data_IF_960665871890
#
_entry.id   IF_960665871890
#
_cell.length_a   1.000
_cell.length_b   1.000
_cell.length_c   1.000
_cell.angle_alpha   90.00
_cell.angle_beta   90.00
_cell.angle_gamma   90.00
#
_symmetry.space_group_name_H-M   'P 1'
#
loop_
_entity.id
_entity.type
_entity.pdbx_description
1 polymer ?
#
# COMPACT_ATOMS: atom_id res chain seq x y z
N UNK A 1 2.18 34.15 -20.46
CA UNK A 1 3.62 34.25 -20.36
C UNK A 1 3.31 34.47 -18.80
N UNK A 2 4.24 33.18 -17.99
CA UNK A 2 4.52 33.74 -16.59
C UNK A 2 5.18 32.40 -16.25
N UNK A 3 6.28 32.81 -15.74
CA UNK A 3 7.65 31.68 -15.91
C UNK A 3 7.33 30.22 -15.47
N UNK A 4 7.95 29.22 -16.28
CA UNK A 4 8.25 28.33 -15.79
C UNK A 4 9.34 28.36 -14.87
N UNK A 5 9.24 27.82 -13.51
CA UNK A 5 10.71 27.69 -12.76
C UNK A 5 10.86 26.34 -12.62
N UNK A 6 11.56 25.90 -13.86
CA UNK A 6 11.71 24.24 -14.00
C UNK A 6 12.87 24.20 -12.94
N UNK A 7 13.05 23.94 -11.73
CA UNK A 7 14.08 22.73 -10.64
C UNK A 7 14.45 21.87 -11.62
N UNK A 8 15.47 21.85 -12.24
CA UNK A 8 16.25 20.69 -12.84
C UNK A 8 16.54 19.76 -10.97
N UNK A 9 16.56 19.22 -11.16
CA UNK A 9 16.66 17.84 -10.19
C UNK A 9 17.89 17.08 -10.98
N UNK A 10 19.42 17.65 -10.59
CA UNK A 10 20.57 16.87 -11.14
C UNK A 10 20.39 15.28 -10.37
N UNK A 11 19.92 14.32 -10.95
CA UNK A 11 19.65 12.69 -11.14
C UNK A 11 20.95 12.22 -11.13
N UNK A 12 21.96 12.40 -10.15
CA UNK A 12 23.09 12.02 -9.91
C UNK A 12 23.05 10.70 -9.52
N UNK A 13 23.52 9.58 -10.37
CA UNK A 13 23.19 8.24 -10.75
C UNK A 13 23.81 8.21 -9.49
N UNK A 14 23.21 7.38 -8.43
CA UNK A 14 24.15 6.67 -7.00
C UNK A 14 25.47 5.35 -7.95
N UNK A 15 26.10 6.09 -7.74
CA UNK A 15 27.49 5.03 -7.71
C UNK A 15 26.91 3.89 -6.79
N UNK A 16 26.43 2.29 -7.52
CA UNK A 16 26.25 1.07 -7.15
C UNK A 16 27.74 1.27 -6.11
N UNK A 17 26.84 0.30 -4.75
CA UNK A 17 27.82 -0.31 -3.69
C UNK A 17 28.23 -1.61 -4.72
N UNK A 18 29.85 -1.01 -4.26
CA UNK A 18 30.91 -2.13 -5.39
C UNK A 18 31.07 -3.47 -4.76
N UNK A 19 30.00 -4.51 -5.61
CA UNK A 19 30.94 -5.62 -4.47
C UNK A 19 29.71 -6.64 -4.09
N UNK A 20 28.34 -6.15 -4.19
CA UNK A 20 27.70 -7.33 -3.95
C UNK A 20 27.38 -9.14 -4.42
N UNK A 21 27.42 -9.47 -3.42
CA UNK A 21 27.12 -10.97 -4.20
C UNK A 21 26.18 -11.52 -4.88
N UNK A 22 25.88 -11.73 -6.14
CA UNK A 22 24.46 -12.12 -6.21
C UNK A 22 23.77 -13.24 -6.25
N UNK A 23 22.65 -13.50 -5.03
CA UNK A 23 22.34 -14.76 -4.72
C UNK A 23 22.84 -15.85 -5.36
N UNK A 24 23.25 -17.03 -5.07
CA UNK A 24 23.56 -17.87 -5.80
C UNK A 24 21.95 -18.71 -6.68
N UNK A 25 20.68 -18.58 -6.22
CA UNK A 25 19.94 -18.55 -6.74
C UNK A 25 19.09 -17.80 -7.51
N UNK A 26 19.02 -16.69 -7.37
CA UNK A 26 18.64 -15.72 -8.06
C UNK A 26 18.16 -15.56 -9.29
N UNK A 27 19.77 -15.81 -10.31
CA UNK A 27 19.27 -16.20 -11.51
C UNK A 27 18.29 -17.13 -11.86
N UNK A 28 17.85 -17.88 -11.49
CA UNK A 28 16.89 -19.32 -11.90
C UNK A 28 15.70 -18.65 -11.37
N UNK A 29 15.30 -18.06 -9.86
CA UNK A 29 13.91 -17.67 -9.21
C UNK A 29 13.73 -16.77 -10.40
N UNK A 30 13.93 -15.88 -10.78
CA UNK A 30 13.71 -15.07 -11.61
C UNK A 30 13.66 -15.51 -13.09
N UNK A 31 14.04 -16.23 -13.44
CA UNK A 31 14.21 -16.84 -14.85
C UNK A 31 12.79 -17.40 -14.68
N UNK A 32 12.30 -18.68 -13.36
CA UNK A 32 11.14 -18.87 -13.55
C UNK A 32 10.09 -18.10 -12.79
N UNK A 33 10.77 -17.30 -12.60
CA UNK A 33 9.13 -15.82 -12.61
C UNK A 33 8.63 -15.61 -13.57
N UNK A 34 9.57 -15.75 -14.53
CA UNK A 34 9.59 -14.46 -16.01
C UNK A 34 8.42 -15.70 -16.88
N UNK A 35 9.00 -16.67 -16.61
CA UNK A 35 7.98 -17.95 -17.22
C UNK A 35 6.41 -17.79 -16.65
N UNK A 36 6.71 -18.24 -15.05
CA UNK A 36 5.31 -18.10 -14.71
C UNK A 36 4.35 -16.98 -14.47
N UNK A 37 5.25 -15.90 -15.15
CA UNK A 37 4.15 -14.56 -15.25
C UNK A 37 3.68 -14.53 -16.55
N UNK A 38 3.82 -15.33 -17.34
CA UNK A 38 3.36 -15.12 -18.45
C UNK A 38 1.86 -15.26 -18.71
N UNK A 39 1.47 -16.85 -18.07
CA UNK A 39 -0.14 -17.52 -17.35
C UNK A 39 -0.64 -16.51 -16.53
N UNK A 40 0.01 -16.17 -15.62
CA UNK A 40 -0.67 -14.89 -14.21
C UNK A 40 -1.19 -13.86 -15.23
N UNK A 41 -0.69 -13.69 -15.98
CA UNK A 41 -0.69 -11.77 -16.31
C UNK A 41 -2.03 -12.35 -17.49
N UNK A 42 -1.76 -13.06 -18.36
CA UNK A 42 -2.87 -13.60 -19.22
C UNK A 42 -4.22 -13.83 -19.04
N UNK A 43 -4.20 -14.20 -17.65
CA UNK A 43 -5.53 -14.92 -16.41
C UNK A 43 -5.66 -13.63 -15.93
N UNK A 44 -4.88 -12.58 -15.55
CA UNK A 44 -5.47 -11.55 -15.68
C UNK A 44 -5.83 -10.43 -15.96
N UNK A 45 -5.30 -10.24 -17.39
CA UNK A 45 -5.88 -9.44 -18.55
C UNK A 45 -7.66 -10.19 -19.16
N UNK A 46 -7.51 -11.53 -19.22
CA UNK A 46 -9.17 -12.02 -19.30
C UNK A 46 -9.71 -11.69 -18.19
N UNK A 47 -9.74 -12.17 -16.76
CA UNK A 47 -10.70 -11.17 -15.71
C UNK A 47 -11.15 -10.00 -15.88
N UNK A 48 -10.01 -8.85 -16.28
CA UNK A 48 -9.99 -7.53 -16.34
C UNK A 48 -11.27 -7.23 -17.36
N UNK A 49 -11.19 -8.16 -18.65
CA UNK A 49 -11.77 -7.93 -19.76
C UNK A 49 -13.42 -8.22 -19.30
N UNK A 50 -13.16 -9.48 -18.44
CA UNK A 50 -14.54 -9.70 -17.23
C UNK A 50 -14.82 -8.66 -16.73
N UNK A 51 -14.58 -7.86 -16.23
CA UNK A 51 -14.70 -7.02 -14.87
C UNK A 51 -15.26 -5.44 -15.65
N UNK A 52 -14.23 -5.17 -16.68
CA UNK A 52 -15.04 -4.14 -17.09
C UNK A 52 -15.95 -3.82 -17.44
N UNK A 53 -17.31 -4.32 -17.79
CA UNK A 53 -18.69 -3.91 -17.74
C UNK A 53 -19.30 -3.42 -16.45
N UNK A 54 -18.78 -4.04 -15.36
CA UNK A 54 -19.25 -4.03 -14.04
C UNK A 54 -18.79 -2.40 -13.43
N UNK A 55 -17.62 -2.31 -13.83
CA UNK A 55 -16.60 -0.92 -13.35
C UNK A 55 -17.63 0.03 -13.86
N UNK A 56 -18.22 -0.29 -15.45
CA UNK A 56 -18.65 0.72 -16.23
C UNK A 56 -19.86 1.06 -15.68
N UNK A 57 -20.72 0.01 -15.10
CA UNK A 57 -21.89 0.17 -14.46
C UNK A 57 -22.08 0.81 -13.37
N UNK A 58 -20.86 0.57 -12.51
CA UNK A 58 -20.63 0.94 -11.31
C UNK A 58 -20.39 2.56 -11.35
N UNK A 59 -19.51 2.93 -12.16
CA UNK A 59 -19.24 4.58 -12.56
C UNK A 59 -20.53 5.22 -12.85
N UNK A 60 -21.25 4.82 -14.01
CA UNK A 60 -22.77 5.18 -13.80
C UNK A 60 -23.56 5.25 -13.04
N UNK A 61 -23.65 4.59 -12.31
CA UNK A 61 -24.34 4.46 -11.25
C UNK A 61 -24.08 5.49 -9.56
N UNK A 62 -22.93 5.64 -9.41
CA UNK A 62 -22.24 6.48 -8.66
C UNK A 62 -22.22 7.52 -9.28
N UNK A 63 -22.18 7.96 -10.60
CA UNK A 63 -22.51 9.14 -11.34
C UNK A 63 -24.04 9.80 -11.25
N UNK A 64 -24.92 8.85 -11.44
CA UNK A 64 -25.86 8.95 -10.74
C UNK A 64 -26.56 9.33 -9.28
N UNK A 65 -25.99 8.43 -8.78
CA UNK A 65 -26.01 8.56 -7.11
C UNK A 65 -26.07 10.52 -6.44
N UNK A 66 -24.62 10.63 -7.14
CA UNK A 66 -23.97 11.61 -6.83
C UNK A 66 -24.83 13.11 -7.43
N UNK A 67 -25.74 12.75 -9.10
CA UNK A 67 -26.34 13.73 -9.57
C UNK A 67 -28.29 13.65 -7.94
N UNK A 68 -28.51 12.58 -7.79
CA UNK A 68 -29.33 12.70 -6.99
C UNK A 68 -29.14 13.86 -5.85
N UNK A 69 -27.94 13.46 -5.40
CA UNK A 69 -27.41 14.08 -4.15
C UNK A 69 -27.62 15.54 -4.12
N UNK A 70 -27.24 16.01 -5.45
CA UNK A 70 -26.86 17.56 -5.78
C UNK A 70 -28.46 18.18 -6.45
N UNK A 71 -29.52 17.29 -6.60
CA UNK A 71 -30.41 17.60 -7.19
C UNK A 71 -30.17 18.08 -8.91
N UNK A 72 -29.37 17.58 -9.70
CA UNK A 72 -28.65 17.55 -11.12
C UNK A 72 -29.32 17.06 -11.93
N UNK A 73 -30.22 18.30 -12.67
CA UNK A 73 -31.41 17.64 -13.78
C UNK A 73 -30.85 17.81 -14.73
N UNK A 74 -29.62 18.05 -15.27
CA UNK A 74 -28.81 18.04 -16.19
C UNK A 74 -28.66 16.83 -16.84
N UNK A 75 -28.59 15.68 -16.01
CA UNK A 75 -27.98 14.21 -16.59
C UNK A 75 -29.31 13.81 -16.75
N UNK A 76 -30.82 14.06 -16.91
CA UNK A 76 -32.20 13.58 -17.11
C UNK A 76 -31.62 13.39 -18.54
N UNK A 77 -31.56 14.32 -18.92
CA UNK A 77 -31.11 14.23 -20.90
C UNK A 77 -29.68 13.18 -21.15
N UNK A 78 -29.54 12.51 -20.37
CA UNK A 78 -28.58 11.43 -20.69
C UNK A 78 -28.80 10.42 -19.95
N UNK A 79 -30.07 10.07 -19.59
CA UNK A 79 -30.18 8.86 -19.02
C UNK A 79 -30.91 8.12 -20.36
N UNK A 80 -30.74 6.74 -19.77
CA UNK A 80 -30.51 5.20 -20.83
C UNK A 80 -32.28 4.80 -20.57
N UNK A 81 -33.78 5.35 -21.43
CA UNK A 81 -34.64 4.87 -21.07
C UNK A 81 -34.99 3.18 -20.46
N UNK A 82 -34.14 2.69 -21.38
CA UNK A 82 -34.07 0.90 -21.24
C UNK A 82 -33.00 0.37 -20.58
N UNK A 83 -32.50 1.12 -19.65
CA UNK A 83 -32.02 0.74 -18.23
C UNK A 83 -33.28 0.78 -16.87
N UNK A 84 -33.50 -0.36 -16.28
CA UNK A 84 -34.66 -0.05 -15.39
C UNK A 84 -34.00 1.19 -14.81
N UNK A 85 -33.50 1.09 -14.00
CA UNK A 85 -32.72 2.21 -13.18
C UNK A 85 -32.42 3.25 -13.00
N UNK A 86 -32.42 3.68 -14.34
CA UNK A 86 -31.87 4.87 -14.90
C UNK A 86 -33.40 5.36 -15.56
N UNK A 87 -34.42 4.92 -15.84
CA UNK A 87 -35.97 5.18 -16.03
C UNK A 87 -36.43 5.52 -14.78
N UNK A 88 -36.35 5.01 -13.76
CA UNK A 88 -36.92 5.08 -12.43
C UNK A 88 -36.18 6.28 -12.12
N UNK A 89 -34.77 6.94 -11.94
CA UNK A 89 -34.26 8.04 -12.15
C UNK A 89 -34.74 9.17 -12.24
N UNK A 90 -34.81 8.80 -13.66
CA UNK A 90 -35.68 9.96 -14.56
C UNK A 90 -37.26 10.02 -14.39
N UNK A 91 -37.81 9.24 -14.00
CA UNK A 91 -38.81 9.31 -13.77
C UNK A 91 -39.42 10.05 -12.00
N UNK A 92 -38.35 9.89 -11.37
CA UNK A 92 -37.98 10.35 -9.73
C UNK A 92 -37.69 11.98 -10.22
N UNK A 93 -36.92 12.57 -11.30
CA UNK A 93 -36.16 13.83 -11.44
C UNK A 93 -38.24 14.71 -11.45
N UNK A 94 -38.30 13.65 -12.87
CA UNK A 94 -39.81 14.34 -13.66
C UNK A 94 -40.46 14.53 -12.35
N UNK A 95 -41.07 13.93 -11.19
CA UNK A 95 -41.30 14.19 -10.12
C UNK A 95 -40.78 15.59 -9.63
N UNK A 96 -39.36 15.14 -8.56
CA UNK A 96 -38.98 16.06 -8.01
C UNK A 96 -39.29 17.42 -8.49
N UNK A 97 -38.99 18.06 -9.30
CA UNK A 97 -39.32 19.57 -10.17
C UNK A 97 -40.78 19.68 -9.77
N UNK A 98 -41.91 19.03 -10.42
CA UNK A 98 -42.99 19.49 -9.69
C UNK A 98 -42.93 19.67 -8.82
N UNK A 99 -42.51 19.32 -7.66
CA UNK A 99 -42.53 19.45 -5.88
C UNK A 99 -41.85 20.31 -6.21
N UNK A 100 -40.79 20.79 -6.46
CA UNK A 100 -39.83 21.83 -6.51
C UNK A 100 -40.49 23.43 -6.92
N UNK A 101 -41.07 23.39 -8.32
CA UNK A 101 -41.82 24.36 -8.53
C UNK A 101 -43.27 24.79 -7.48
N UNK A 102 -44.09 23.67 -6.83
CA UNK A 102 -45.06 23.84 -5.62
C UNK A 102 -44.53 24.44 -4.49
N UNK A 103 -43.24 24.01 -3.95
CA UNK A 103 -42.54 24.66 -2.95
C UNK A 103 -42.51 25.93 -3.26
N UNK A 104 -41.69 26.26 -4.53
CA UNK A 104 -41.63 27.72 -4.52
C UNK A 104 -42.89 28.39 -4.43
N UNK A 105 -43.75 27.92 -5.21
CA UNK A 105 -45.14 28.82 -5.36
C UNK A 105 -45.93 28.94 -3.76
N UNK A 106 -45.58 27.58 -2.73
CA UNK A 106 -46.45 27.56 -1.71
C UNK A 106 -45.95 28.02 -0.63
N UNK A 107 -44.41 27.67 -0.32
CA UNK A 107 -43.73 27.63 0.61
C UNK A 107 -44.24 26.95 1.78
N UNK A 108 -44.96 25.59 1.34
CA UNK A 108 -45.30 24.59 2.41
C UNK A 108 -44.72 23.78 2.33
N UNK A 109 -43.93 23.96 3.47
CA UNK A 109 -43.00 22.59 4.63
C UNK A 109 -43.42 21.05 4.72
N UNK A 110 -44.79 20.95 4.24
CA UNK A 110 -45.02 19.39 3.83
C UNK A 110 -44.28 18.97 2.40
N UNK A 111 -44.49 20.00 1.43
CA UNK A 111 -43.75 19.63 0.33
C UNK A 111 -42.09 19.21 0.25
N UNK A 112 -41.14 19.92 1.42
CA UNK A 112 -39.91 19.49 1.56
C UNK A 112 -40.06 18.17 2.29
N UNK A 113 -40.89 18.16 2.83
CA UNK A 113 -40.56 16.69 3.69
C UNK A 113 -41.39 15.01 2.55
N UNK A 114 -41.78 15.96 1.89
CA UNK A 114 -42.35 14.77 0.78
C UNK A 114 -40.84 14.70 -0.08
N UNK A 115 -40.45 15.57 -0.96
CA UNK A 115 -39.22 15.70 -1.65
C UNK A 115 -38.23 15.06 -0.66
N UNK A 116 -37.79 14.84 0.44
CA UNK A 116 -36.77 14.43 1.12
C UNK A 116 -37.20 12.67 1.23
N UNK A 117 -37.86 12.27 1.06
CA UNK A 117 -38.54 11.10 1.45
C UNK A 117 -38.40 10.39 0.21
N UNK A 118 -38.40 11.10 -1.03
CA UNK A 118 -38.67 10.50 -2.51
C UNK A 118 -37.56 10.65 -2.63
N UNK A 119 -36.47 11.38 -2.30
CA UNK A 119 -34.82 11.57 -2.82
C UNK A 119 -34.41 10.64 -1.84
N UNK A 120 -34.73 9.96 -0.59
CA UNK A 120 -34.25 8.86 0.28
C UNK A 120 -34.72 7.36 -0.59
N UNK A 121 -35.84 7.73 -1.14
CA UNK A 121 -36.17 6.38 -1.75
C UNK A 121 -35.55 5.83 -3.30
N UNK A 122 -35.29 7.18 -3.78
CA UNK A 122 -34.59 6.88 -5.02
C UNK A 122 -33.26 6.47 -4.67
N UNK A 123 -32.73 7.20 -3.85
CA UNK A 123 -31.36 6.90 -2.92
C UNK A 123 -31.16 5.07 -2.83
N UNK A 124 -32.10 4.58 -1.89
CA UNK A 124 -32.10 3.36 -1.84
C UNK A 124 -32.15 2.38 -3.09
N UNK A 125 -32.94 2.70 -4.09
CA UNK A 125 -32.90 2.16 -4.95
C UNK A 125 -31.58 2.37 -5.96
N UNK A 126 -31.17 3.13 -6.12
CA UNK A 126 -29.44 3.56 -7.02
C UNK A 126 -28.31 2.47 -6.01
N UNK A 127 -28.62 2.18 -4.67
CA UNK A 127 -27.55 2.18 -3.52
C UNK A 127 -27.91 0.18 -4.03
N UNK A 128 -28.72 -0.37 -3.62
CA UNK A 128 -29.60 -1.72 -3.91
C UNK A 128 -28.38 -2.01 -5.13
N UNK A 129 -28.87 -1.18 -6.80
CA UNK A 129 -28.43 -1.62 -7.79
C UNK A 129 -26.92 -1.45 -7.62
N UNK A 130 -25.97 -1.13 -7.22
CA UNK A 130 -24.98 -0.92 -6.59
C UNK A 130 -24.54 -2.14 -6.45
N UNK A 131 -25.01 -2.29 -4.98
CA UNK A 131 -24.58 -3.54 -4.03
C UNK A 131 -24.78 -4.92 -5.26
N UNK A 132 -25.91 -4.81 -5.82
CA UNK A 132 -25.82 -5.62 -7.06
C UNK A 132 -24.90 -6.29 -8.02
N UNK A 133 -24.49 -4.80 -8.46
CA UNK A 133 -23.43 -5.23 -9.56
C UNK A 133 -22.23 -5.35 -8.93
N UNK A 134 -21.65 -5.36 -7.48
CA UNK A 134 -20.66 -5.42 -6.77
C UNK A 134 -20.69 -7.27 -6.35
N UNK A 135 -21.97 -7.47 -5.87
CA UNK A 135 -22.27 -8.55 -5.72
C UNK A 135 -21.95 -9.89 -7.02
N UNK A 136 -22.18 -9.59 -8.24
CA UNK A 136 -21.80 -9.73 -9.62
C UNK A 136 -20.63 -10.15 -9.81
N UNK A 137 -20.01 -8.97 -9.67
CA UNK A 137 -18.56 -8.76 -9.98
C UNK A 137 -17.56 -9.82 -8.83
N UNK A 138 -17.59 -9.85 -7.46
CA UNK A 138 -17.28 -10.28 -6.71
C UNK A 138 -17.52 -11.90 -6.45
N UNK A 139 -18.90 -12.07 -7.16
CA UNK A 139 -18.86 -13.67 -8.09
C UNK A 139 -17.83 -14.13 -8.86
N UNK A 140 -17.65 -13.35 -10.09
CA UNK A 140 -16.76 -13.17 -11.29
C UNK A 140 -15.30 -13.13 -10.88
N UNK A 141 -14.55 -12.34 -9.50
CA UNK A 141 -13.56 -12.33 -8.63
C UNK A 141 -13.38 -13.78 -7.84
N UNK A 142 -14.14 -14.43 -7.09
CA UNK A 142 -14.23 -15.70 -6.64
C UNK A 142 -13.92 -17.09 -7.48
N UNK A 143 -14.23 -16.41 -9.20
CA UNK A 143 -14.01 -17.88 -10.24
C UNK A 143 -12.65 -17.94 -10.00
N UNK A 144 -11.51 -17.21 -10.00
CA UNK A 144 -10.62 -17.13 -10.32
C UNK A 144 -9.40 -17.82 -9.57
N UNK A 145 -10.51 -18.31 -8.33
CA UNK A 145 -9.13 -18.78 -7.24
C UNK A 145 -8.23 -17.81 -6.77
N UNK A 146 -7.32 -18.91 -7.11
CA UNK A 146 -5.94 -18.08 -6.41
C UNK A 146 -4.99 -16.61 -7.39
N UNK A 147 -5.52 -16.47 -8.76
CA UNK A 147 -4.88 -15.51 -9.04
C UNK A 147 -4.66 -14.16 -8.35
N UNK A 148 -5.79 -13.59 -7.65
CA UNK A 148 -5.54 -12.47 -6.40
C UNK A 148 -3.96 -12.57 -5.90
N UNK A 149 -3.65 -13.55 -5.54
CA UNK A 149 -2.12 -13.59 -4.60
C UNK A 149 -1.00 -13.94 -5.45
N UNK A 150 -1.08 -14.42 -7.17
CA UNK A 150 0.03 -15.58 -7.60
C UNK A 150 0.12 -13.72 -8.44
N UNK A 151 -0.60 -13.15 -8.95
CA UNK A 151 -0.26 -11.38 -9.45
C UNK A 151 0.49 -10.77 -8.59
N UNK A 152 0.67 -10.82 -7.28
CA UNK A 152 1.48 -9.86 -6.37
C UNK A 152 2.77 -10.03 -6.89
N UNK A 153 3.43 -11.48 -7.46
CA UNK A 153 4.53 -11.60 -7.72
C UNK A 153 5.09 -11.41 -9.40
N UNK A 154 4.00 -10.86 -10.13
CA UNK A 154 4.15 -10.69 -11.23
C UNK A 154 3.95 -9.10 -11.72
N UNK A 155 2.95 -8.61 -11.14
CA UNK A 155 2.72 -6.88 -11.17
C UNK A 155 4.29 -6.13 -10.81
N UNK A 156 4.19 -5.39 -11.50
CA UNK A 156 5.09 -4.43 -12.04
C UNK A 156 6.39 -4.93 -11.50
N UNK A 157 6.99 -6.50 -12.04
CA UNK A 157 8.07 -7.22 -11.81
C UNK A 157 8.77 -6.68 -13.37
N UNK A 158 10.27 -6.38 -13.39
CA UNK A 158 11.13 -6.70 -14.71
C UNK A 158 11.03 -7.99 -14.81
N UNK A 159 10.78 -8.42 -16.14
CA UNK A 159 11.25 -9.72 -17.04
C UNK A 159 12.21 -10.09 -17.59
N UNK A 160 12.74 -11.44 -17.61
CA UNK A 160 14.10 -11.96 -18.14
C UNK A 160 13.43 -12.27 -19.60
N UNK A 161 13.68 -11.44 -20.78
CA UNK A 161 12.86 -11.33 -21.77
C UNK A 161 12.67 -12.73 -22.78
N UNK A 162 13.95 -13.87 -22.54
CA UNK A 162 14.40 -14.90 -23.04
C UNK A 162 13.22 -16.20 -22.36
N UNK A 163 13.50 -15.68 -21.28
CA UNK A 163 12.65 -16.50 -20.25
C UNK A 163 10.99 -16.46 -20.58
N UNK A 164 10.44 -15.23 -20.83
CA UNK A 164 9.09 -14.43 -21.04
C UNK A 164 8.65 -14.88 -22.52
N UNK A 165 9.98 -15.06 -23.42
CA UNK A 165 9.87 -15.32 -24.98
C UNK A 165 9.51 -17.22 -24.87
N UNK A 166 10.30 -17.55 -24.49
CA UNK A 166 10.21 -19.43 -23.96
C UNK A 166 8.77 -19.81 -23.76
N UNK A 167 8.26 -19.13 -22.30
CA UNK A 167 7.08 -19.16 -22.09
C UNK A 167 5.70 -18.84 -22.51
N UNK A 168 5.81 -17.55 -23.34
CA UNK A 168 4.67 -17.40 -24.51
C UNK A 168 4.99 -18.40 -25.36
N UNK A 169 5.83 -18.84 -26.39
CA UNK A 169 5.50 -19.85 -27.76
C UNK A 169 4.80 -18.91 -28.56
N UNK A 170 3.80 -19.44 -29.05
CA UNK A 170 2.67 -18.71 -30.15
C UNK A 170 1.47 -18.20 -29.18
N UNK A 171 1.47 -18.32 -27.86
CA UNK A 171 0.41 -17.38 -27.32
C UNK A 171 0.49 -16.16 -27.97
N UNK A 172 -0.72 -15.15 -27.72
CA UNK A 172 -0.74 -14.51 -28.00
C UNK A 172 -1.54 -13.49 -26.72
N UNK A 173 -0.76 -12.41 -25.99
CA UNK A 173 -0.76 -11.82 -24.84
C UNK A 173 -0.08 -10.42 -24.70
N UNK A 174 -0.85 -9.42 -23.95
CA UNK A 174 -0.23 -8.10 -23.96
C UNK A 174 1.63 -8.84 -23.22
N UNK A 175 1.60 -9.25 -22.31
CA UNK A 175 3.27 -9.57 -21.77
C UNK A 175 3.88 -10.21 -23.60
N UNK A 176 3.20 -11.09 -23.76
CA UNK A 176 4.09 -11.38 -24.92
C UNK A 176 4.11 -11.08 -26.49
N UNK A 177 3.00 -10.16 -26.56
CA UNK A 177 3.33 -8.79 -27.70
C UNK A 177 4.25 -8.00 -27.14
N UNK A 178 4.47 -7.53 -25.93
CA UNK A 178 5.87 -6.64 -25.48
C UNK A 178 7.02 -7.08 -25.16
N UNK A 179 7.51 -8.79 -25.17
CA UNK A 179 8.30 -9.07 -25.07
C UNK A 179 8.60 -9.24 -26.72
N UNK A 180 8.34 -9.67 -27.08
CA UNK A 180 8.54 -9.81 -29.08
C UNK A 180 8.28 -8.38 -29.64
N UNK A 181 8.33 -7.45 -29.11
CA UNK A 181 8.93 -5.76 -29.58
C UNK A 181 10.11 -5.67 -29.28
N UNK A 182 10.56 -4.55 -30.19
CA UNK A 182 11.73 -3.68 -29.66
C UNK A 182 11.39 -2.23 -29.19
N UNK A 183 10.30 -1.85 -29.45
CA UNK A 183 9.97 -0.88 -28.88
C UNK A 183 9.54 -1.03 -27.22
N UNK A 184 9.83 0.04 -26.16
CA UNK A 184 9.77 0.10 -24.88
C UNK A 184 7.91 -0.05 -24.87
N UNK A 185 7.79 -0.82 -23.81
CA UNK A 185 6.43 -0.90 -23.37
C UNK A 185 6.31 -0.23 -21.90
N UNK A 186 5.89 0.94 -21.31
CA UNK A 186 5.34 1.18 -20.32
C UNK A 186 4.95 0.32 -19.31
N UNK A 187 4.22 -0.24 -19.65
CA UNK A 187 3.44 -1.72 -18.70
C UNK A 187 4.66 -2.32 -18.36
N UNK A 188 5.44 -3.00 -19.14
CA UNK A 188 6.14 -4.21 -18.99
C UNK A 188 7.53 -4.14 -18.88
N UNK A 189 8.48 -4.20 -18.02
CA UNK A 189 9.66 -4.07 -18.17
C UNK A 189 11.00 -5.23 -18.40
N UNK A 190 11.58 -5.57 -19.73
CA UNK A 190 12.23 -6.55 -19.52
C UNK A 190 14.03 -6.27 -19.90
N UNK A 191 14.66 -7.38 -19.31
CA UNK A 191 15.94 -7.32 -19.70
C UNK A 191 16.76 -8.70 -19.78
N UNK A 192 17.72 -8.54 -20.53
CA UNK A 192 18.09 -9.86 -21.31
C UNK A 192 19.22 -10.73 -20.59
N UNK A 193 19.58 -10.44 -19.19
CA UNK A 193 19.69 -11.38 -18.11
C UNK A 193 19.46 -11.23 -16.77
N UNK A 194 19.33 -12.27 -16.00
CA UNK A 194 19.10 -12.07 -14.70
C UNK A 194 20.19 -11.45 -14.05
N UNK A 195 21.63 -11.29 -14.24
CA UNK A 195 22.59 -10.46 -13.55
C UNK A 195 21.96 -9.09 -13.69
N UNK A 196 21.86 -8.31 -14.95
CA UNK A 196 21.42 -7.07 -14.97
C UNK A 196 20.21 -7.07 -14.08
N UNK A 197 19.54 -7.42 -14.07
CA UNK A 197 18.37 -6.75 -13.11
C UNK A 197 18.36 -6.74 -11.16
N UNK A 198 20.22 -7.86 -11.26
CA UNK A 198 20.37 -7.38 -9.71
C UNK A 198 20.47 -5.66 -10.00
N UNK A 199 21.00 -5.07 -10.64
CA UNK A 199 21.75 -3.86 -10.56
C UNK A 199 20.83 -2.72 -10.96
N UNK A 200 19.26 -3.14 -11.06
CA UNK A 200 18.18 -2.32 -11.15
C UNK A 200 17.73 -2.09 -9.69
N UNK A 201 18.17 -0.74 -9.20
CA UNK A 201 17.32 -0.53 -7.77
C UNK A 201 16.57 0.82 -7.95
N UNK A 202 15.78 0.62 -7.00
CA UNK A 202 14.91 1.65 -7.43
C UNK A 202 14.36 2.50 -5.83
N UNK A 203 14.72 3.64 -4.98
CA UNK A 203 14.76 4.00 -4.21
C UNK A 203 13.65 4.93 -4.18
N UNK A 204 12.73 5.04 -2.41
CA UNK A 204 12.08 6.16 -2.28
C UNK A 204 12.33 6.76 -1.28
N UNK A 205 12.80 7.85 -1.13
CA UNK A 205 13.09 8.30 -0.03
C UNK A 205 12.28 8.51 1.11
N UNK A 206 12.52 8.30 2.65
CA UNK A 206 12.00 8.54 3.71
C UNK A 206 10.68 9.44 3.72
N UNK A 207 9.46 9.22 3.73
CA UNK A 207 8.26 10.48 3.16
C UNK A 207 8.14 11.08 4.87
N UNK A 208 8.02 12.45 4.87
CA UNK A 208 7.92 13.42 5.51
C UNK A 208 6.24 13.05 5.81
N UNK A 209 6.21 12.52 7.59
CA UNK A 209 5.18 12.52 8.35
C UNK A 209 4.11 12.89 8.45
N UNK A 210 3.18 13.27 8.03
CA UNK A 210 1.74 14.17 8.65
C UNK A 210 1.03 14.07 10.14
N UNK A 211 0.30 14.45 10.86
CA UNK A 211 -0.27 14.57 12.29
C UNK A 211 -1.38 13.02 11.81
N UNK A 212 -1.56 12.48 12.77
CA UNK A 212 -2.92 11.72 12.89
C UNK A 212 -4.24 12.36 12.12
N UNK A 213 -5.18 11.71 11.12
CA UNK A 213 -6.27 12.28 10.83
C UNK A 213 -7.10 10.72 10.78
N UNK A 214 -8.69 11.07 10.44
CA UNK A 214 -9.64 9.91 10.29
C UNK A 214 -9.73 10.12 8.73
N UNK A 215 -9.85 9.18 8.06
CA UNK A 215 -9.90 8.21 6.81
C UNK A 215 -11.15 8.11 6.66
N UNK A 216 -11.32 8.23 5.32
CA UNK A 216 -13.19 8.27 4.93
C UNK A 216 -13.81 6.93 5.97
N UNK A 217 -13.25 5.99 5.68
CA UNK A 217 -13.64 4.76 6.16
C UNK A 217 -13.31 4.73 8.16
N UNK A 218 -13.31 5.79 8.43
CA UNK A 218 -13.81 6.01 9.85
C UNK A 218 -12.06 5.46 10.95
N UNK A 219 -11.01 5.30 9.99
CA UNK A 219 -9.77 4.84 11.15
C UNK A 219 -9.52 5.95 11.05
N UNK A 220 -8.04 5.94 12.12
CA UNK A 220 -7.06 6.83 12.32
C UNK A 220 -5.68 6.36 11.43
N UNK A 221 -5.28 7.21 10.45
CA UNK A 221 -3.83 7.13 9.53
C UNK A 221 -3.38 8.44 9.95
N UNK A 222 -1.70 8.58 9.48
CA UNK A 222 -0.77 9.40 9.65
C UNK A 222 0.10 9.01 10.38
N UNK A 223 1.15 10.01 11.07
CA UNK A 223 1.96 9.97 12.10
C UNK A 223 2.92 8.81 11.45
N UNK A 224 3.21 8.61 10.02
CA UNK A 224 4.42 7.75 9.60
C UNK A 224 5.15 8.11 8.98
N UNK A 225 6.40 7.89 8.90
CA UNK A 225 7.37 8.21 8.04
C UNK A 225 7.99 6.56 7.48
N UNK A 226 8.23 6.58 6.35
CA UNK A 226 8.27 5.15 5.69
C UNK A 226 9.48 5.33 4.56
N UNK A 227 10.38 4.13 4.30
CA UNK A 227 11.01 4.26 3.06
C UNK A 227 10.72 3.05 2.24
N UNK A 228 11.71 2.63 1.18
CA UNK A 228 11.28 1.51 0.39
C UNK A 228 12.33 1.64 -0.94
N UNK A 229 13.01 0.42 -0.55
CA UNK A 229 14.01 -0.06 -1.58
C UNK A 229 13.52 -1.15 -2.65
N UNK A 230 13.98 -1.50 -3.36
CA UNK A 230 14.09 -2.56 -4.58
C UNK A 230 15.44 -2.68 -5.18
N UNK A 231 15.85 -3.96 -5.38
CA UNK A 231 17.17 -4.46 -5.50
C UNK A 231 16.14 -5.35 -6.69
N UNK A 232 16.59 -5.35 -8.07
CA UNK A 232 15.53 -6.69 -8.73
C UNK A 232 14.03 -6.48 -8.82
N UNK A 233 13.77 -7.61 -8.71
CA UNK A 233 12.54 -8.09 -8.02
C UNK A 233 12.32 -7.97 -6.98
N UNK A 234 13.28 -7.69 -5.97
CA UNK A 234 13.35 -7.93 -4.60
C UNK A 234 12.95 -6.28 -3.92
N UNK A 235 11.62 -6.09 -3.29
CA UNK A 235 11.53 -5.01 -2.74
C UNK A 235 11.50 -4.87 -1.05
N UNK A 236 11.92 -3.98 -0.60
CA UNK A 236 11.69 -3.93 1.13
C UNK A 236 11.40 -2.48 1.34
N UNK A 237 10.06 -2.87 2.41
CA UNK A 237 9.69 -1.70 3.01
C UNK A 237 9.68 -1.41 4.51
N UNK A 238 9.96 -0.44 4.73
CA UNK A 238 10.20 0.22 5.90
C UNK A 238 9.27 1.05 6.56
N UNK A 239 8.61 0.93 7.51
CA UNK A 239 7.97 1.92 7.94
C UNK A 239 8.07 2.12 9.73
N UNK A 240 7.93 3.56 9.95
CA UNK A 240 7.86 4.07 11.48
C UNK A 240 7.01 4.43 11.94
N UNK A 241 6.33 4.26 12.56
CA UNK A 241 5.19 5.02 13.30
C UNK A 241 4.67 4.56 14.82
N UNK A 242 3.28 5.31 15.15
CA UNK A 242 2.73 5.23 16.33
C UNK A 242 2.18 3.75 16.42
N UNK A 243 2.27 2.84 16.96
CA UNK A 243 1.03 1.62 16.60
C UNK A 243 0.17 1.99 17.85
N UNK A 244 -1.17 2.26 17.66
CA UNK A 244 -1.72 2.51 18.92
C UNK A 244 -2.55 1.20 19.29
N UNK A 245 -2.88 1.06 20.46
CA UNK A 245 -3.74 -0.01 20.96
C UNK A 245 -4.74 0.09 22.13
N UNK A 246 -5.80 -0.39 22.39
CA UNK A 246 -6.69 -0.11 23.39
C UNK A 246 -6.02 -0.71 25.10
N UNK A 247 -5.89 -0.05 25.91
CA UNK A 247 -5.06 -0.20 26.83
C UNK A 247 -6.09 -1.34 27.68
N UNK A 248 -7.53 -1.99 27.45
CA UNK A 248 -8.18 -2.74 27.87
C UNK A 248 -7.98 -4.45 26.95
N UNK A 249 -7.36 -4.21 26.06
CA UNK A 249 -6.28 -5.42 25.08
C UNK A 249 -4.72 -5.71 25.61
N UNK A 250 -4.67 -5.00 26.42
CA UNK A 250 -2.99 -5.16 27.09
C UNK A 250 -2.68 -5.48 28.69
N UNK A 251 -2.26 -6.70 29.25
CA UNK A 251 -1.97 -6.81 30.44
C UNK A 251 -1.66 -5.91 30.99
N UNK A 252 -1.51 -5.75 32.56
CA UNK A 252 -0.83 -4.56 33.33
C UNK A 252 0.55 -4.75 33.32
N UNK A 253 1.91 -5.89 33.27
CA UNK A 253 2.93 -6.09 32.52
C UNK A 253 2.91 -5.33 31.49
N UNK A 254 2.30 -5.60 30.48
CA UNK A 254 3.07 -4.85 28.89
C UNK A 254 2.46 -3.50 29.47
N UNK A 255 1.33 -3.53 29.59
CA UNK A 255 1.29 -1.49 29.81
C UNK A 255 2.69 -0.77 30.88
N UNK A 256 2.94 -1.57 32.07
CA UNK A 256 4.09 -0.86 32.59
C UNK A 256 5.39 -0.98 31.62
N UNK A 257 5.33 -1.91 30.82
CA UNK A 257 6.65 -1.73 29.97
C UNK A 257 6.35 -1.18 28.82
N UNK A 258 5.38 -0.85 28.07
CA UNK A 258 5.25 0.17 27.22
C UNK A 258 5.77 1.52 27.96
N UNK A 259 4.79 2.02 29.13
CA UNK A 259 5.09 3.00 30.07
C UNK A 259 6.76 3.35 30.03
N UNK A 260 7.36 2.76 30.35
CA UNK A 260 8.82 2.51 30.67
C UNK A 260 9.75 3.11 29.25
N UNK A 261 8.99 2.66 28.13
CA UNK A 261 9.87 2.76 26.94
C UNK A 261 9.46 4.34 26.20
N UNK A 262 8.20 4.15 26.38
CA UNK A 262 7.60 5.99 26.35
C UNK A 262 8.63 6.90 26.92
N UNK A 263 8.57 6.82 28.30
CA UNK A 263 8.64 7.68 29.54
C UNK A 263 10.81 7.68 29.17
N UNK A 264 11.03 6.52 28.70
CA UNK A 264 12.55 6.56 28.16
C UNK A 264 12.70 7.54 27.25
N UNK A 265 11.74 7.64 26.37
CA UNK A 265 11.88 8.31 24.95
C UNK A 265 11.29 10.07 25.31
N UNK A 266 10.69 9.82 26.74
CA UNK A 266 10.20 11.46 26.32
C UNK A 266 8.67 11.80 26.44
N UNK A 267 8.27 10.46 25.80
CA UNK A 267 6.82 10.63 25.03
C UNK A 267 5.64 10.87 26.19
N UNK A 268 4.96 11.60 26.47
CA UNK A 268 3.67 11.70 27.20
C UNK A 268 2.35 11.21 26.48
N UNK A 269 1.80 10.26 27.44
CA UNK A 269 0.60 9.82 26.56
C UNK A 269 -0.53 9.77 27.79
N UNK A 270 -1.04 10.45 27.61
CA UNK A 270 -2.34 10.95 28.74
C UNK A 270 -3.70 10.39 28.24
N UNK A 271 -3.64 10.15 27.24
CA UNK A 271 -4.95 9.00 26.80
C UNK A 271 -5.59 7.91 27.74
N UNK A 272 -6.79 8.23 28.28
CA UNK A 272 -7.42 7.00 29.22
C UNK A 272 -7.79 5.62 28.80
N UNK A 273 -7.89 5.54 27.58
CA UNK A 273 -8.40 4.18 26.56
C UNK A 273 -7.55 3.78 25.56
N UNK A 274 -6.60 4.18 25.19
CA UNK A 274 -5.47 4.03 23.98
C UNK A 274 -4.07 4.31 24.76
N UNK A 275 -3.19 3.47 24.00
CA UNK A 275 -1.61 3.72 24.15
C UNK A 275 -0.67 3.54 22.87
N UNK A 276 0.43 3.76 22.90
CA UNK A 276 0.79 3.50 21.68
C UNK A 276 2.55 3.17 22.07
N UNK A 277 2.88 2.46 20.73
CA UNK A 277 4.40 1.59 20.83
C UNK A 277 5.07 2.31 19.53
N UNK A 278 6.30 3.38 19.93
CA UNK A 278 7.06 3.27 18.75
C UNK A 278 7.76 2.38 17.76
N UNK A 279 6.73 2.06 16.44
CA UNK A 279 6.97 0.40 16.15
C UNK A 279 8.01 0.91 14.59
N UNK A 280 8.44 0.05 14.30
CA UNK A 280 9.12 -0.05 13.03
C UNK A 280 8.40 -1.32 12.70
N UNK A 281 7.53 -1.25 11.29
CA UNK A 281 7.25 -2.35 10.41
C UNK A 281 8.31 -2.36 9.16
N UNK A 282 8.47 -3.91 8.60
CA UNK A 282 8.96 -4.68 7.99
C UNK A 282 8.26 -5.58 6.94
N UNK A 283 8.89 -4.89 5.67
CA UNK A 283 8.10 -6.21 4.61
C UNK A 283 9.01 -6.43 3.42
N UNK A 284 9.03 -7.67 3.13
CA UNK A 284 10.34 -7.86 2.26
C UNK A 284 9.76 -8.81 0.71
N UNK A 285 9.98 -8.48 -0.51
CA UNK A 285 9.02 -9.27 -1.37
C UNK A 285 9.83 -10.75 -1.75
N UNK A 286 10.33 -11.95 -0.85
CA UNK A 286 10.91 -13.03 -0.89
C UNK A 286 10.39 -13.92 -0.19
N UNK A 287 9.54 -14.54 -0.44
CA UNK A 287 8.31 -15.46 -0.42
C UNK A 287 9.66 -16.69 -0.22
N UNK A 288 10.70 -17.07 -1.25
CA UNK A 288 11.44 -18.45 -1.08
C UNK A 288 12.71 -17.48 -0.94
N UNK A 289 14.02 -18.17 -0.17
CA UNK A 289 15.53 -18.39 -0.31
C UNK A 289 16.20 -18.07 -1.39
N UNK A 290 17.36 -17.03 -1.60
CA UNK A 290 17.76 -17.22 -2.85
C UNK A 290 19.33 -17.32 -2.40
N UNK A 291 19.77 -17.59 -1.41
CA UNK A 291 20.99 -18.26 -1.11
C UNK A 291 21.28 -19.65 0.19
N UNK A 292 20.04 -19.98 0.55
CA UNK A 292 19.77 -20.73 1.36
C UNK A 292 20.43 -20.37 2.68
N UNK A 293 19.68 -19.21 2.68
CA UNK A 293 19.47 -18.72 3.81
C UNK A 293 18.41 -19.60 5.29
N UNK A 294 18.70 -18.86 6.57
CA UNK A 294 17.98 -19.73 7.04
C UNK A 294 17.14 -18.56 7.96
N UNK A 295 17.54 -17.25 7.90
CA UNK A 295 16.94 -16.20 8.42
C UNK A 295 17.38 -14.78 7.91
N UNK A 296 16.56 -14.03 8.13
CA UNK A 296 16.55 -12.34 7.17
C UNK A 296 16.85 -11.21 8.72
N UNK A 297 17.68 -10.64 8.56
CA UNK A 297 17.75 -9.43 9.51
C UNK A 297 17.63 -8.15 8.98
N UNK A 298 17.01 -7.04 9.99
CA UNK A 298 17.01 -5.41 9.74
C UNK A 298 18.07 -5.26 10.63
N UNK A 299 19.15 -4.50 10.28
CA UNK A 299 19.94 -3.88 11.21
C UNK A 299 20.80 -2.44 10.73
N UNK A 300 21.75 -1.99 11.79
CA UNK A 300 22.03 -0.59 11.27
C UNK A 300 23.85 -1.08 10.69
N UNK A 301 24.36 -0.30 9.43
CA UNK A 301 25.36 -0.56 9.33
C UNK A 301 25.88 -1.62 8.51
N UNK A 302 27.29 -1.79 8.16
CA UNK A 302 27.47 -3.17 7.21
C UNK A 302 27.70 -4.57 8.23
N UNK A 303 27.76 -5.65 7.43
CA UNK A 303 27.48 -6.88 7.89
C UNK A 303 28.71 -7.09 8.66
N UNK A 304 29.77 -6.27 8.78
CA UNK A 304 30.93 -7.12 9.59
C UNK A 304 31.10 -5.97 11.24
N UNK A 305 29.69 -5.41 11.12
CA UNK A 305 29.38 -4.70 12.51
C UNK A 305 27.86 -4.84 12.76
N UNK A 306 27.87 -6.19 13.18
CA UNK A 306 26.55 -6.94 13.01
C UNK A 306 26.90 -7.41 14.74
N UNK A 307 26.62 -6.42 15.73
CA UNK A 307 27.17 -6.68 16.87
C UNK A 307 25.43 -7.04 17.90
N UNK A 308 25.64 -7.43 19.12
CA UNK A 308 24.19 -6.78 20.22
C UNK A 308 24.60 -5.36 20.46
N UNK A 309 23.23 -4.80 19.79
CA UNK A 309 22.93 -3.64 19.55
C UNK A 309 22.42 -3.01 18.28
N UNK A 310 23.17 -3.43 16.96
CA UNK A 310 22.92 -3.38 15.50
C UNK A 310 21.70 -4.04 14.68
N UNK A 311 20.76 -5.10 15.40
CA UNK A 311 19.77 -5.95 14.88
C UNK A 311 18.79 -5.32 15.37
N UNK A 312 17.94 -4.95 14.46
CA UNK A 312 16.58 -3.98 14.70
C UNK A 312 15.65 -4.93 14.89
N UNK A 313 15.57 -5.84 13.52
CA UNK A 313 14.38 -7.05 13.60
C UNK A 313 15.06 -8.67 12.88
N UNK A 314 14.51 -9.26 13.55
CA UNK A 314 14.67 -10.82 12.35
C UNK A 314 13.61 -11.73 12.46
N UNK A 315 13.81 -12.17 11.33
CA UNK A 315 12.44 -13.21 10.35
C UNK A 315 13.25 -14.30 10.03
N UNK A 316 12.51 -15.46 10.08
CA UNK A 316 12.93 -17.00 9.53
C UNK A 316 12.43 -16.63 8.21
N UNK A 317 13.85 -17.46 7.41
CA UNK A 317 13.18 -17.72 5.57
C UNK A 317 13.08 -18.92 5.73
N UNK A 318 12.38 -19.13 4.44
CA UNK A 318 11.63 -20.61 4.15
C UNK A 318 10.52 -21.12 4.36
N UNK A 319 9.48 -20.01 4.71
CA UNK A 319 8.43 -20.13 5.25
C UNK A 319 7.44 -20.29 4.41
N UNK A 320 7.37 -19.74 2.80
CA UNK A 320 6.70 -19.35 1.80
C UNK A 320 5.65 -18.60 2.13
N UNK A 321 5.99 -17.59 2.97
CA UNK A 321 5.71 -16.32 3.01
C UNK A 321 6.43 -15.12 2.98
N UNK A 322 6.27 -14.19 2.44
CA UNK A 322 7.19 -12.72 2.19
C UNK A 322 7.57 -12.25 3.78
N UNK A 323 8.97 -12.48 4.13
CA UNK A 323 9.87 -11.30 5.37
C UNK A 323 8.81 -10.51 5.44
N UNK A 324 8.29 -10.61 7.02
CA UNK A 324 6.92 -9.59 7.38
C UNK A 324 7.22 -9.13 8.62
N UNK A 325 7.26 -8.08 9.42
CA UNK A 325 6.66 -7.85 10.85
C UNK A 325 6.62 -6.57 11.59
N UNK A 326 6.29 -6.34 12.98
CA UNK A 326 6.70 -5.18 13.62
C UNK A 326 7.51 -5.18 14.71
N UNK A 327 8.25 -4.65 15.02
CA UNK A 327 9.13 -4.60 16.27
C UNK A 327 9.18 -3.30 17.10
N UNK A 328 8.88 -2.88 18.10
CA UNK A 328 8.73 -1.66 19.54
C UNK A 328 10.20 -1.20 19.24
N UNK A 329 10.53 -0.56 18.98
CA UNK A 329 12.30 0.45 18.94
C UNK A 329 12.34 1.10 20.35
N UNK A 330 13.49 0.60 20.87
CA UNK A 330 14.01 1.17 22.05
C UNK A 330 14.67 2.87 21.71
N UNK A 331 15.38 3.82 22.68
CA UNK A 331 16.11 4.94 22.73
C UNK A 331 17.12 4.95 21.91
N UNK A 332 17.57 4.02 21.53
CA UNK A 332 19.06 3.42 20.76
C UNK A 332 19.03 3.35 19.47
N UNK A 333 17.82 2.30 19.07
CA UNK A 333 17.32 2.39 17.78
C UNK A 333 16.83 3.59 17.14
N UNK A 334 15.93 4.02 17.87
CA UNK A 334 15.21 5.72 17.17
C UNK A 334 16.52 6.61 17.16
N UNK A 335 17.29 7.22 18.29
CA UNK A 335 18.58 7.92 17.89
C UNK A 335 19.31 7.94 17.02
N UNK A 336 19.79 6.55 16.25
CA UNK A 336 20.31 6.06 15.06
C UNK A 336 19.43 6.47 13.82
N UNK A 337 18.42 5.95 13.83
CA UNK A 337 17.32 6.42 12.71
C UNK A 337 17.61 7.83 12.90
N UNK A 338 16.88 8.79 13.72
CA UNK A 338 17.17 10.32 13.08
C UNK A 338 18.62 10.35 13.25
N UNK A 339 19.98 10.13 13.62
CA UNK A 339 20.90 10.15 12.81
C UNK A 339 21.40 10.15 11.50
N UNK A 340 20.25 9.28 10.41
CA UNK A 340 20.46 9.37 9.76
C UNK A 340 21.38 7.99 9.00
N UNK A 341 21.46 6.96 10.64
CA UNK A 341 22.60 5.75 10.21
C UNK A 341 22.15 4.70 8.96
N UNK A 342 22.89 3.97 8.28
CA UNK A 342 21.97 3.35 7.55
C UNK A 342 21.79 2.37 7.80
N UNK A 343 20.51 1.90 7.04
CA UNK A 343 19.86 0.41 7.35
C UNK A 343 19.87 -0.77 6.62
N UNK A 344 20.00 -1.78 6.88
CA UNK A 344 20.29 -2.92 5.79
C UNK A 344 19.63 -4.19 6.42
N UNK A 345 18.62 -4.93 4.98
CA UNK A 345 17.97 -5.89 5.09
C UNK A 345 19.07 -7.00 4.51
N UNK A 346 19.13 -7.72 5.49
CA UNK A 346 20.33 -9.03 4.76
C UNK A 346 19.75 -9.97 5.45
N UNK A 347 20.59 -11.25 4.00
CA UNK A 347 19.38 -12.85 4.31
C UNK A 347 21.17 -13.44 5.16
N UNK A 348 21.43 -14.19 6.40
CA UNK A 348 21.77 -14.78 6.88
C UNK A 348 21.72 -16.24 7.12
N UNK A 349 22.81 -16.93 6.44
CA UNK A 349 22.97 -18.54 6.76
C UNK A 349 24.12 -18.80 7.65
N UNK A 350 23.03 -19.37 8.49
CA UNK A 350 23.99 -20.27 9.69
C UNK A 350 24.88 -21.31 9.34
N UNK A 351 25.95 -21.09 9.93
CA UNK A 351 27.59 -22.43 9.35
C UNK A 351 27.38 -23.44 10.36
N UNK A 352 27.84 -24.59 9.91
CA UNK A 352 28.02 -25.46 10.96
C UNK A 352 28.40 -25.44 12.49
N UNK A 353 29.05 -24.15 12.41
CA UNK A 353 29.62 -23.95 13.84
C UNK A 353 28.80 -22.63 14.48
N UNK A 354 28.01 -22.39 14.31
CA UNK A 354 26.27 -21.73 14.90
C UNK A 354 27.20 -19.99 14.60
N UNK A 355 27.98 -19.32 13.40
CA UNK A 355 27.86 -18.31 13.40
C UNK A 355 27.36 -17.99 11.72
N UNK A 356 26.67 -17.22 11.91
CA UNK A 356 26.01 -16.70 10.87
C UNK A 356 26.68 -15.93 9.82
N UNK A 357 26.55 -16.05 8.73
CA UNK A 357 27.39 -15.49 7.33
C UNK A 357 26.30 -15.16 6.55
N UNK A 358 26.37 -13.62 6.51
CA UNK A 358 25.57 -12.87 5.14
C UNK A 358 25.83 -12.88 3.94
N UNK A 359 24.85 -13.68 3.19
CA UNK A 359 24.85 -14.34 1.75
C UNK A 359 24.76 -13.40 1.14
N UNK A 360 23.66 -11.94 1.01
CA UNK A 360 23.43 -10.89 0.47
C UNK A 360 22.98 -10.29 1.24
N UNK A 361 22.99 -8.69 0.94
CA UNK A 361 22.23 -7.21 1.32
C UNK A 361 21.96 -6.57 0.34
N UNK A 362 20.66 -5.65 1.27
CA UNK A 362 20.36 -4.74 0.59
C UNK A 362 20.46 -3.29 1.82
N UNK A 363 20.96 -2.59 1.05
CA UNK A 363 20.72 -1.17 1.98
C UNK A 363 19.33 -0.55 1.37
N UNK A 364 18.86 -0.02 2.32
CA UNK A 364 17.57 0.86 2.65
C UNK A 364 18.25 2.01 2.51
N UNK A 365 17.56 3.46 1.52
CA UNK A 365 17.39 4.59 1.35
C UNK A 365 17.65 5.48 2.65
N UNK A 366 18.46 6.10 2.89
CA UNK A 366 18.97 6.63 4.29
C UNK A 366 18.52 8.25 3.44
N UNK A 367 18.06 8.27 2.33
CA UNK A 367 17.67 10.41 1.90
C UNK A 367 16.10 10.39 2.68
N UNK A 368 16.46 11.63 3.62
CA UNK A 368 15.52 12.12 4.43
C UNK A 368 15.39 11.31 5.52
N UNK A 369 16.22 10.32 5.92
CA UNK A 369 15.72 9.35 7.07
C UNK A 369 15.77 10.41 8.56
N UNK A 370 16.90 11.02 8.82
CA UNK A 370 16.74 11.38 9.99
C UNK A 370 15.86 12.65 10.22
N UNK A 371 15.57 13.38 9.43
CA UNK A 371 15.21 14.61 9.26
C UNK A 371 13.43 14.32 9.53
N UNK A 372 12.69 13.42 9.11
CA UNK A 372 11.65 12.68 9.02
C UNK A 372 11.18 12.09 9.78
N UNK A 373 12.43 10.93 10.54
CA UNK A 373 12.18 10.22 11.69
C UNK A 373 12.81 11.14 13.49
N UNK A 374 12.95 12.45 12.85
CA UNK A 374 13.23 13.45 13.96
C UNK A 374 11.75 14.30 14.36
N UNK A 375 11.28 14.34 12.80
CA UNK A 375 10.32 15.16 12.80
C UNK A 375 8.72 14.33 13.42
N UNK A 376 9.07 13.27 13.25
CA UNK A 376 7.99 12.14 13.90
C UNK A 376 8.15 12.34 14.97
N UNK A 377 9.07 12.07 15.88
CA UNK A 377 9.30 11.93 16.92
C UNK A 377 9.18 13.18 17.97
N UNK A 378 9.42 14.41 17.46
CA UNK A 378 8.57 15.05 17.77
C UNK A 378 7.37 15.58 17.90
N UNK A 379 6.46 15.13 16.91
CA UNK A 379 5.22 15.29 16.82
C UNK A 379 4.50 14.02 17.65
N UNK A 380 5.00 12.54 18.53
CA UNK A 380 4.63 12.03 19.11
C UNK A 380 4.86 12.54 20.94
N UNK A 381 5.94 13.07 20.90
CA UNK A 381 6.28 13.96 22.00
C UNK A 381 5.40 14.89 22.45
N UNK A 382 4.95 15.81 21.05
CA UNK A 382 4.45 17.55 21.97
C UNK A 382 2.67 17.19 21.45
N UNK A 383 2.71 16.64 20.33
CA UNK A 383 0.95 16.58 19.72
C UNK A 383 0.32 15.41 19.46
N UNK A 384 0.90 14.58 19.41
CA UNK A 384 0.29 13.31 19.14
C UNK A 384 -0.43 12.71 19.95
N UNK A 385 -0.67 13.36 21.54
CA UNK A 385 -1.63 13.29 22.47
C UNK A 385 -2.59 14.01 22.63
N UNK A 386 -2.32 15.53 22.35
CA UNK A 386 -3.49 16.34 21.83
C UNK A 386 -4.52 15.87 20.86
N UNK A 387 -4.09 15.72 19.59
CA UNK A 387 -4.61 14.90 18.57
C UNK A 387 -5.55 13.92 18.89
N UNK A 388 -4.97 12.89 19.38
CA UNK A 388 -5.69 11.38 19.92
C UNK A 388 -6.31 11.46 20.69
N UNK A 389 -6.78 12.71 21.83
CA UNK A 389 -7.70 13.56 22.54
C UNK A 389 -9.10 13.99 21.81
N UNK A 390 -8.56 14.45 20.85
CA UNK A 390 -9.32 15.31 19.73
C UNK A 390 -9.93 14.47 18.94
N UNK A 391 -9.92 13.16 18.28
CA UNK A 391 -10.32 12.44 17.07
C UNK A 391 -10.58 11.09 18.03
N UNK A 392 -10.33 10.73 19.37
CA UNK A 392 -10.77 10.00 20.20
C UNK A 392 -11.05 10.56 21.32
N UNK A 393 -12.51 11.29 21.56
CA UNK A 393 -12.72 11.65 22.89
C UNK A 393 -12.70 10.43 24.23
N UNK A 394 -12.07 10.34 25.23
CA UNK A 394 -12.50 9.46 26.15
C UNK A 394 -14.00 9.63 26.36
N UNK A 395 -14.73 8.42 26.61
CA UNK A 395 -15.67 7.82 26.87
C UNK A 395 -16.01 8.92 28.75
N UNK A 396 -17.39 9.50 28.49
CA UNK A 396 -17.72 10.24 29.63
C UNK A 396 -17.67 9.53 31.10
N UNK A 397 -17.07 9.58 31.88
CA UNK A 397 -17.45 8.66 32.85
C UNK A 397 -19.10 8.27 33.53
#
# INVERSE_FOLDING_TARGET
MRYLLVVAFALWPALPAAGQQLPTSFAESELTRSRQCVNVLGRFEALDVQLAPFLEKSQRLISIAEAIALEESSIVADLNDAEPIEAEVKAWFSVDAVLAERFVATQDSAVLTERTAMRDSIRVVVSSALDEVRTEADEVIATTGTLTTEIISCDGAVFVRSATLEACGTTESSVCQAARDTVANPQFRFVDSPDILWDIQQFRPWTSPAPIGVTPEGQLDGARTASFTRTGNISVNVAFYPLFQAREQLTPEMLGSIELVNDSLGFVMSHPEVVFFPTLAIQASLPTPLANESSYLLHFGGLDEIDAGATIWTGPAGTGQPPAGDVVLGPTAISRLASGEPVSFSAIRESAEGDGEAVFSIELSSVNQGPTVEALVEYMTEQLSNDLQRLIPPGNP
#
